data_IF_868153916346
#
_entry.id   IF_868153916346
#
_cell.length_a   1.000
_cell.length_b   1.000
_cell.length_c   1.000
_cell.angle_alpha   90.00
_cell.angle_beta   90.00
_cell.angle_gamma   90.00
#
_symmetry.space_group_name_H-M   'P 1'
#
loop_
_entity.id
_entity.type
_entity.pdbx_description
1 polymer ?
#
# COMPACT_ATOMS: atom_id res chain seq x y z
N UNK A 1 -25.01 -38.03 -47.01
CA UNK A 1 -23.63 -37.81 -46.34
C UNK A 1 -24.08 -36.96 -44.88
N UNK A 2 -24.04 -37.41 -43.95
CA UNK A 2 -24.38 -37.44 -42.72
C UNK A 2 -23.89 -36.29 -42.00
N UNK A 3 -24.77 -35.23 -42.13
CA UNK A 3 -24.94 -33.88 -40.98
C UNK A 3 -25.02 -34.22 -39.61
N UNK A 4 -25.04 -35.19 -38.67
CA UNK A 4 -24.68 -35.96 -37.85
C UNK A 4 -23.88 -36.16 -36.95
N UNK A 5 -22.30 -35.78 -37.89
CA UNK A 5 -21.32 -36.21 -36.96
C UNK A 5 -20.27 -34.84 -36.89
N UNK A 6 -21.12 -33.61 -37.12
CA UNK A 6 -20.34 -32.24 -37.04
C UNK A 6 -20.19 -31.51 -35.59
N UNK A 7 -21.11 -31.99 -35.22
CA UNK A 7 -21.97 -31.35 -33.96
C UNK A 7 -21.27 -31.68 -32.24
N UNK A 8 -20.21 -32.72 -32.47
CA UNK A 8 -19.44 -33.20 -31.32
C UNK A 8 -18.07 -32.46 -31.02
N UNK A 9 -17.31 -32.15 -32.25
CA UNK A 9 -16.34 -31.46 -31.84
C UNK A 9 -16.17 -29.72 -31.30
N UNK A 10 -16.62 -29.46 -31.18
CA UNK A 10 -16.98 -27.63 -30.38
C UNK A 10 -17.38 -27.69 -29.38
N UNK A 11 -17.95 -28.62 -28.45
CA UNK A 11 -18.21 -28.87 -27.00
C UNK A 11 -17.11 -28.97 -25.80
N UNK A 12 -15.43 -28.89 -26.87
CA UNK A 12 -14.83 -29.44 -25.87
C UNK A 12 -13.26 -28.27 -25.65
N UNK A 13 -13.63 -27.39 -25.78
CA UNK A 13 -12.50 -26.25 -25.88
C UNK A 13 -13.12 -24.99 -25.05
N UNK A 14 -13.80 -25.19 -23.84
CA UNK A 14 -14.69 -24.10 -23.03
C UNK A 14 -14.02 -24.43 -21.81
N UNK A 15 -13.06 -25.33 -21.29
CA UNK A 15 -12.64 -25.56 -19.73
C UNK A 15 -11.66 -24.86 -19.61
N UNK A 16 -10.83 -24.36 -19.93
CA UNK A 16 -9.55 -23.94 -19.48
C UNK A 16 -9.52 -22.80 -18.75
N UNK A 17 -10.35 -21.86 -18.55
CA UNK A 17 -10.11 -20.23 -17.58
C UNK A 17 -10.38 -20.24 -16.41
N UNK A 18 -10.12 -21.41 -15.91
CA UNK A 18 -10.11 -21.20 -14.09
C UNK A 18 -9.04 -20.69 -14.20
N UNK A 19 -9.08 -19.07 -13.86
CA UNK A 19 -7.60 -18.25 -13.18
C UNK A 19 -8.30 -18.77 -11.72
N UNK A 20 -7.74 -19.63 -11.34
CA UNK A 20 -7.20 -19.97 -9.63
C UNK A 20 -6.99 -18.60 -8.84
N UNK A 21 -8.10 -17.97 -8.58
CA UNK A 21 -7.71 -16.84 -7.52
C UNK A 21 -6.59 -17.42 -7.04
N UNK A 22 -5.42 -17.37 -6.72
CA UNK A 22 -4.57 -17.94 -5.57
C UNK A 22 -4.69 -17.10 -4.40
N UNK A 23 -5.18 -18.53 -3.35
CA UNK A 23 -4.97 -18.17 -2.10
C UNK A 23 -4.08 -17.31 -1.02
N UNK A 24 -4.18 -16.28 -0.36
CA UNK A 24 -3.66 -15.92 0.62
C UNK A 24 -2.85 -17.14 1.29
N UNK A 25 -1.44 -17.46 1.34
CA UNK A 25 -0.87 -18.01 2.31
C UNK A 25 -0.22 -17.82 3.42
N UNK A 26 -0.40 -18.02 4.88
CA UNK A 26 0.87 -17.63 5.83
C UNK A 26 2.31 -18.00 5.33
N UNK A 27 3.17 -17.10 5.87
CA UNK A 27 4.30 -17.50 5.85
C UNK A 27 4.54 -18.30 7.11
N UNK A 28 5.34 -19.48 7.05
CA UNK A 28 6.13 -19.80 8.65
C UNK A 28 6.95 -18.60 9.20
N UNK A 29 7.23 -18.90 10.31
CA UNK A 29 8.07 -17.86 11.17
C UNK A 29 8.72 -18.50 10.98
N UNK A 30 10.48 -19.29 10.51
CA UNK A 30 11.38 -18.85 9.77
C UNK A 30 10.94 -18.19 8.17
N UNK A 31 10.08 -18.24 7.61
CA UNK A 31 10.04 -17.94 6.12
C UNK A 31 9.65 -16.55 6.36
N UNK A 32 8.90 -16.45 7.41
CA UNK A 32 8.56 -14.69 7.55
C UNK A 32 9.93 -13.82 7.88
N UNK A 33 10.63 -14.35 8.92
CA UNK A 33 11.50 -13.81 9.29
C UNK A 33 12.91 -13.52 7.81
N UNK A 34 12.88 -14.42 6.94
CA UNK A 34 13.58 -14.46 5.69
C UNK A 34 13.43 -13.18 4.95
N UNK A 35 11.65 -13.15 4.18
CA UNK A 35 10.99 -12.57 3.99
C UNK A 35 11.52 -10.75 4.26
N UNK A 36 11.23 -10.85 5.43
CA UNK A 36 11.76 -9.40 6.41
C UNK A 36 12.55 -9.06 6.14
N UNK A 37 13.81 -10.22 6.41
CA UNK A 37 15.61 -9.44 5.95
C UNK A 37 15.85 -9.08 4.88
N UNK A 38 15.04 -9.65 3.28
CA UNK A 38 15.14 -9.78 2.22
C UNK A 38 14.86 -8.59 1.91
N UNK A 39 13.21 -8.09 2.59
CA UNK A 39 12.74 -6.79 2.14
C UNK A 39 13.88 -5.89 2.91
N UNK A 40 14.14 -5.64 3.96
CA UNK A 40 15.02 -4.82 4.56
C UNK A 40 16.30 -4.23 3.84
N UNK A 41 16.65 -5.67 3.81
CA UNK A 41 18.18 -5.44 2.62
C UNK A 41 18.02 -4.46 1.47
N UNK A 42 16.65 -5.53 0.66
CA UNK A 42 16.36 -4.71 -0.73
C UNK A 42 16.01 -2.96 -0.96
N UNK A 43 15.05 -2.98 0.48
CA UNK A 43 14.81 -1.20 0.53
C UNK A 43 15.69 -0.36 1.05
N UNK A 44 16.83 -1.39 1.47
CA UNK A 44 18.15 0.05 2.87
C UNK A 44 18.80 0.30 1.26
N UNK A 45 18.89 0.06 -0.35
CA UNK A 45 19.36 0.89 -1.33
C UNK A 45 18.62 1.56 -1.80
N UNK A 46 17.35 2.01 -1.71
CA UNK A 46 16.11 2.67 -1.96
C UNK A 46 16.23 4.19 -1.43
N UNK A 47 16.88 4.99 -1.88
CA UNK A 47 17.16 6.49 -1.18
C UNK A 47 15.99 7.61 -1.97
N UNK A 48 15.14 7.50 -3.06
CA UNK A 48 14.36 8.01 -3.65
C UNK A 48 13.37 7.40 -4.49
N UNK A 49 12.16 7.86 -4.24
CA UNK A 49 10.53 7.23 -4.82
C UNK A 49 9.96 8.18 -5.77
N UNK A 50 9.77 8.15 -6.71
CA UNK A 50 8.78 8.85 -7.65
C UNK A 50 7.83 7.81 -8.07
N UNK A 51 6.37 7.92 -7.91
CA UNK A 51 5.55 7.05 -8.40
C UNK A 51 4.30 8.09 -8.50
N UNK A 52 3.08 7.47 -9.41
CA UNK A 52 2.19 7.76 -9.52
C UNK A 52 0.78 7.07 -8.94
N UNK A 53 -0.09 7.28 -8.16
CA UNK A 53 -1.01 6.70 -7.02
C UNK A 53 -2.75 6.58 -7.85
N UNK A 54 -2.95 5.42 -7.36
CA UNK A 54 -4.65 5.66 -7.36
C UNK A 54 -4.92 5.17 -5.98
N UNK A 55 -5.77 5.73 -5.61
CA UNK A 55 -6.51 5.40 -3.81
C UNK A 55 -8.12 5.25 -4.22
N UNK A 56 -8.55 3.79 -3.66
CA UNK A 56 -9.84 3.98 -3.93
C UNK A 56 -10.74 3.61 -2.75
N UNK A 57 -11.16 4.43 -2.57
CA UNK A 57 -11.96 4.38 -0.79
C UNK A 57 -13.61 3.63 -0.87
N UNK A 58 -13.84 2.74 -0.52
CA UNK A 58 -15.11 1.95 -0.38
C UNK A 58 -15.41 2.23 1.18
N UNK A 59 -16.64 3.03 1.63
CA UNK A 59 -16.79 3.49 2.41
C UNK A 59 -17.94 2.19 2.92
N UNK A 60 -18.44 1.96 4.16
CA UNK A 60 -19.29 0.97 4.53
C UNK A 60 -20.63 1.36 4.54
N UNK A 61 -21.13 2.36 4.36
CA UNK A 61 -22.28 3.63 4.78
C UNK A 61 -22.33 4.18 2.74
N UNK A 62 -21.33 3.99 2.34
CA UNK A 62 -21.85 4.65 0.79
C UNK A 62 -21.88 3.32 -0.19
N UNK A 63 -22.65 3.35 -1.09
CA UNK A 63 -22.09 2.86 -2.26
C UNK A 63 -21.46 2.98 -3.43
N UNK A 64 -21.16 4.25 -3.61
CA UNK A 64 -20.00 4.17 -4.21
C UNK A 64 -18.52 4.42 -3.82
N UNK A 65 -17.73 3.91 -4.65
CA UNK A 65 -16.34 4.18 -4.29
C UNK A 65 -15.62 5.21 -4.75
N UNK A 66 -15.32 6.16 -3.89
CA UNK A 66 -14.33 7.44 -4.54
C UNK A 66 -12.96 7.26 -4.74
N UNK A 67 -12.43 7.80 -5.53
CA UNK A 67 -11.03 7.64 -6.20
C UNK A 67 -10.66 9.27 -6.36
N UNK A 68 -9.94 8.54 -6.19
CA UNK A 68 -8.57 10.46 -5.81
C UNK A 68 -7.18 9.53 -6.77
N UNK A 69 -6.45 10.35 -7.38
CA UNK A 69 -5.60 10.28 -8.18
C UNK A 69 -4.06 10.99 -7.48
N UNK A 70 -2.97 10.62 -7.71
CA UNK A 70 -1.80 11.76 -7.76
C UNK A 70 -0.37 11.54 -8.30
N UNK A 71 0.26 12.17 -7.24
CA UNK A 71 1.99 11.99 -6.94
C UNK A 71 2.49 11.84 -6.14
N UNK A 72 3.56 10.79 -6.32
CA UNK A 72 4.33 10.78 -4.94
C UNK A 72 5.32 10.66 -4.92
N UNK A 73 6.26 11.53 -4.44
CA UNK A 73 7.77 11.94 -3.93
C UNK A 73 8.27 11.58 -2.71
N UNK A 74 9.29 11.04 -2.49
CA UNK A 74 10.07 10.44 -1.29
C UNK A 74 11.57 10.64 -1.36
N UNK A 75 11.82 11.11 -1.13
CA UNK A 75 13.54 11.45 -0.82
C UNK A 75 14.43 11.57 0.60
N UNK A 76 14.81 11.04 0.94
CA UNK A 76 15.54 10.92 2.17
C UNK A 76 14.58 10.45 3.59
N UNK A 77 14.55 11.99 3.82
CA UNK A 77 13.32 12.13 5.32
C UNK A 77 12.13 12.77 4.84
N UNK A 78 12.20 13.29 3.83
CA UNK A 78 10.85 13.76 2.40
C UNK A 78 10.33 13.37 2.24
N UNK A 79 8.87 13.64 2.15
CA UNK A 79 7.36 12.92 1.19
C UNK A 79 6.40 13.59 1.27
N UNK A 80 6.39 14.09 -0.39
CA UNK A 80 5.21 14.66 -0.84
C UNK A 80 4.61 13.58 -1.57
N UNK A 81 2.84 14.33 -0.96
CA UNK A 81 2.12 13.38 -1.69
C UNK A 81 0.85 14.12 -2.14
N UNK A 82 1.07 14.30 -3.24
CA UNK A 82 -0.43 15.25 -4.18
C UNK A 82 -1.12 14.65 -4.84
N UNK A 83 -2.50 14.85 -4.45
CA UNK A 83 -3.87 14.74 -4.92
C UNK A 83 -3.81 16.09 -6.60
N UNK A 84 -4.15 15.26 -7.51
CA UNK A 84 -4.56 15.38 -8.66
C UNK A 84 -5.61 15.67 -8.85
N UNK A 85 -6.12 14.71 -8.25
CA UNK A 85 -7.90 14.53 -8.70
C UNK A 85 -8.71 13.74 -7.54
N UNK A 86 -9.70 14.36 -7.31
CA UNK A 86 -10.99 15.03 -7.96
C UNK A 86 -10.34 16.62 -7.28
N UNK A 87 -9.61 16.66 -5.86
CA UNK A 87 -9.33 18.04 -5.52
C UNK A 87 -7.96 17.95 -5.35
N UNK A 88 -7.40 19.20 -5.41
CA UNK A 88 -5.60 19.28 -5.43
C UNK A 88 -5.51 19.65 -4.06
N UNK A 89 -4.53 19.00 -3.72
CA UNK A 89 -3.74 19.22 -2.59
C UNK A 89 -2.66 18.54 -2.38
N UNK A 90 -1.46 18.84 -1.64
CA UNK A 90 -0.31 17.95 -1.33
C UNK A 90 -0.42 17.77 0.42
N UNK A 91 0.26 16.57 0.76
CA UNK A 91 0.72 16.36 1.98
C UNK A 91 1.98 16.69 1.68
N UNK A 92 2.64 16.86 2.69
CA UNK A 92 4.26 17.25 2.50
C UNK A 92 4.74 17.19 4.18
N UNK A 93 5.79 16.21 4.23
CA UNK A 93 6.26 15.44 5.54
C UNK A 93 7.58 16.04 5.53
N UNK A 94 8.38 16.76 5.69
CA UNK A 94 9.42 17.20 6.32
C UNK A 94 10.46 17.17 7.63
N UNK A 95 11.61 16.90 7.85
CA UNK A 95 11.80 17.01 8.57
C UNK A 95 12.42 18.31 9.25
N UNK A 96 12.15 19.02 10.44
CA UNK A 96 12.71 20.20 11.13
C UNK A 96 13.45 19.66 12.08
N UNK A 97 14.48 19.89 13.07
CA UNK A 97 14.98 19.93 14.07
C UNK A 97 15.21 18.71 14.98
N UNK A 98 14.91 17.36 13.64
CA UNK A 98 14.87 16.53 13.73
C UNK A 98 13.82 15.40 14.50
N UNK A 99 12.24 16.40 13.90
CA UNK A 99 11.32 16.03 14.28
C UNK A 99 10.85 16.04 13.20
N UNK A 100 10.16 15.47 12.09
CA UNK A 100 8.82 14.99 11.01
C UNK A 100 7.69 16.08 11.11
N UNK A 101 7.46 16.77 10.72
CA UNK A 101 6.27 17.96 10.54
C UNK A 101 5.70 17.90 9.53
N UNK A 102 4.39 17.95 9.86
CA UNK A 102 3.41 17.59 7.77
C UNK A 102 2.85 18.77 8.18
N UNK A 103 2.70 18.83 6.84
CA UNK A 103 1.83 20.41 6.12
C UNK A 103 0.93 19.71 5.17
N UNK A 104 -0.14 20.72 5.08
CA UNK A 104 -1.13 20.87 4.00
C UNK A 104 -0.52 21.86 2.99
N UNK A 105 -0.64 22.09 1.76
CA UNK A 105 -0.39 22.64 0.26
C UNK A 105 -1.81 22.47 -0.48
N UNK A 106 -2.46 23.85 -0.22
CA UNK A 106 -3.93 24.06 -0.85
C UNK A 106 -3.66 25.34 -1.18
N UNK A 107 -4.07 25.27 -2.80
CA UNK A 107 -4.76 27.21 -3.59
C UNK A 107 -3.46 27.95 -2.83
N UNK A 108 -2.11 27.43 -2.90
CA UNK A 108 -0.96 28.40 -3.06
C UNK A 108 -0.13 28.60 -1.60
N UNK A 109 -1.34 27.98 -1.04
CA UNK A 109 -1.21 28.49 1.09
C UNK A 109 -0.38 26.89 1.67
N UNK A 110 0.34 27.47 2.60
CA UNK A 110 0.74 25.66 3.18
C UNK A 110 0.75 26.36 4.75
N UNK A 111 -0.28 24.81 5.17
CA UNK A 111 -0.45 25.54 6.97
C UNK A 111 0.07 23.85 7.48
N UNK A 112 0.75 23.96 8.92
CA UNK A 112 1.01 23.08 9.20
C UNK A 112 -0.08 22.24 10.11
N UNK A 113 -0.28 20.64 9.66
CA UNK A 113 -1.30 19.90 9.73
C UNK A 113 -1.65 19.20 11.44
N UNK A 114 -1.78 19.89 12.18
CA UNK A 114 -2.12 19.83 13.61
C UNK A 114 -3.43 19.14 13.85
N UNK A 115 -3.75 18.74 14.82
CA UNK A 115 -5.08 17.85 15.67
C UNK A 115 -4.62 16.64 15.14
N UNK A 116 -6.02 16.27 14.81
CA UNK A 116 -6.71 15.02 14.56
C UNK A 116 -5.99 13.98 12.92
N UNK A 117 -6.24 15.20 11.75
CA UNK A 117 -6.12 15.14 10.84
C UNK A 117 -4.44 14.85 10.91
N UNK A 118 -3.55 15.52 11.05
CA UNK A 118 -2.61 15.42 10.88
C UNK A 118 -2.04 13.94 11.71
N UNK A 119 -2.02 13.57 12.77
CA UNK A 119 -1.66 12.93 13.13
C UNK A 119 -2.17 12.08 12.34
N UNK A 120 -3.33 11.23 11.92
CA UNK A 120 -3.55 10.33 10.73
C UNK A 120 -2.87 10.50 9.16
N UNK A 121 -2.18 11.91 9.03
CA UNK A 121 -1.47 11.93 7.51
C UNK A 121 -0.20 11.42 7.66
N UNK A 122 0.52 11.91 9.09
CA UNK A 122 1.71 11.42 9.65
C UNK A 122 1.87 9.99 10.18
N UNK A 123 0.76 8.97 10.49
CA UNK A 123 0.68 7.38 10.34
C UNK A 123 1.03 6.92 9.15
N UNK A 124 -0.02 7.47 8.33
CA UNK A 124 0.06 7.05 6.95
C UNK A 124 1.78 7.06 5.98
N UNK A 125 1.96 8.49 6.22
CA UNK A 125 3.45 8.77 5.86
C UNK A 125 4.30 7.79 7.04
N UNK A 126 4.25 7.80 7.62
CA UNK A 126 5.13 6.78 8.35
C UNK A 126 5.11 5.01 7.94
N UNK A 127 3.90 4.62 8.02
CA UNK A 127 3.65 3.55 7.07
C UNK A 127 4.44 3.32 5.94
N UNK A 128 4.22 4.35 4.67
CA UNK A 128 4.81 4.49 3.55
C UNK A 128 6.43 4.41 3.30
N UNK A 129 6.58 5.47 4.56
CA UNK A 129 8.28 5.78 4.63
C UNK A 129 8.69 5.01 4.99
N UNK A 130 8.63 3.68 6.06
CA UNK A 130 8.98 2.84 6.50
C UNK A 130 9.21 1.36 6.09
N UNK A 131 7.82 1.66 4.82
CA UNK A 131 7.65 0.32 4.26
C UNK A 131 8.82 0.44 3.10
N UNK A 132 8.57 1.97 2.36
CA UNK A 132 10.23 1.85 1.30
C UNK A 132 11.20 1.65 2.01
N UNK A 133 11.92 2.42 3.05
CA UNK A 133 13.07 2.03 4.20
C UNK A 133 13.32 0.68 4.60
N UNK A 134 12.31 -0.06 4.68
CA UNK A 134 11.95 -1.46 5.31
C UNK A 134 11.77 -1.62 6.76
N UNK A 135 12.33 -0.21 7.40
CA UNK A 135 11.59 0.22 9.03
C UNK A 135 10.65 -0.35 9.60
N UNK A 136 9.66 -0.29 8.53
CA UNK A 136 7.87 -0.42 8.86
C UNK A 136 7.67 -2.28 9.40
N UNK A 137 8.56 -3.06 8.67
CA UNK A 137 8.81 -4.59 9.41
C UNK A 137 9.71 -4.88 10.39
N UNK A 138 11.03 -3.77 10.45
CA UNK A 138 11.90 -4.51 11.34
C UNK A 138 11.33 -3.71 12.91
N UNK A 139 10.66 -2.90 12.99
CA UNK A 139 10.30 -2.15 14.32
C UNK A 139 8.89 -2.11 15.05
N UNK A 140 9.13 -3.43 15.45
CA UNK A 140 7.19 -3.82 15.63
C UNK A 140 6.90 -3.26 16.95
N UNK A 141 7.63 -2.01 17.19
CA UNK A 141 6.60 -1.25 18.20
C UNK A 141 5.10 -0.95 18.26
N UNK A 142 4.66 -0.55 16.86
CA UNK A 142 3.69 0.01 16.61
C UNK A 142 3.27 -1.22 16.35
N UNK A 143 3.18 -1.82 15.38
CA UNK A 143 2.80 -3.27 14.72
C UNK A 143 2.99 -4.57 14.85
N UNK A 144 2.33 -5.80 14.93
CA UNK A 144 2.35 -6.85 14.75
C UNK A 144 2.49 -7.09 13.13
N UNK A 145 3.46 -7.77 12.39
CA UNK A 145 3.78 -7.67 11.05
C UNK A 145 3.52 -9.39 11.44
N UNK A 146 2.64 -10.36 10.61
CA UNK A 146 2.62 -11.19 9.71
C UNK A 146 2.80 -11.25 8.03
N UNK A 147 3.62 -12.48 7.69
CA UNK A 147 4.00 -12.48 6.12
C UNK A 147 3.24 -13.71 5.81
N UNK A 148 2.90 -13.33 4.30
CA UNK A 148 2.13 -14.19 3.41
C UNK A 148 2.69 -13.99 1.86
N UNK A 149 1.97 -15.30 1.52
CA UNK A 149 2.61 -15.01 -0.01
C UNK A 149 0.86 -15.23 -1.14
N UNK A 150 1.06 -14.62 -2.15
CA UNK A 150 -0.10 -15.10 -2.98
C UNK A 150 0.75 -14.93 -4.56
N UNK A 151 0.79 -16.66 -4.51
CA UNK A 151 1.76 -16.71 -5.48
C UNK A 151 2.91 -16.41 -5.87
N UNK A 152 4.08 -15.72 -6.71
CA UNK A 152 4.77 -15.13 -6.12
C UNK A 152 4.98 -13.78 -5.37
N UNK A 153 4.04 -13.09 -5.26
CA UNK A 153 4.40 -12.10 -4.57
C UNK A 153 3.66 -12.04 -3.14
N UNK A 154 4.73 -11.15 -2.46
CA UNK A 154 4.85 -10.97 -0.71
C UNK A 154 3.89 -10.17 -0.61
N UNK A 155 3.27 -10.51 0.71
CA UNK A 155 2.27 -9.31 1.11
C UNK A 155 2.93 -9.49 2.64
N UNK A 156 3.14 -8.13 3.64
CA UNK A 156 3.38 -8.45 4.65
C UNK A 156 1.64 -7.12 5.45
N UNK A 157 1.32 -8.25 6.36
CA UNK A 157 0.20 -7.78 7.30
C UNK A 157 0.75 -6.82 8.34
N UNK A 158 0.10 -5.97 8.44
CA UNK A 158 0.50 -4.92 9.54
C UNK A 158 -0.67 -5.27 10.64
N UNK A 159 -0.96 -5.63 11.71
CA UNK A 159 -1.60 -5.49 12.41
C UNK A 159 -1.83 -4.24 13.42
N UNK A 160 -2.10 -3.00 14.13
CA UNK A 160 -1.92 -2.32 15.01
C UNK A 160 -1.70 -2.33 16.55
N UNK A 161 -0.47 -2.46 17.43
CA UNK A 161 -0.63 -3.02 18.60
C UNK A 161 -1.13 -1.37 19.32
N UNK A 162 -0.28 -0.01 19.03
CA UNK A 162 -0.98 1.17 19.61
C UNK A 162 -2.69 1.57 19.92
N UNK A 163 -3.50 1.88 20.93
CA UNK A 163 -4.42 2.32 21.34
C UNK A 163 -5.26 3.23 20.18
N UNK A 164 -4.31 3.99 19.73
CA UNK A 164 -4.34 5.37 18.79
C UNK A 164 -4.49 4.66 17.26
N UNK A 165 -3.57 3.76 17.07
CA UNK A 165 -3.58 3.20 16.06
C UNK A 165 -4.83 2.03 15.29
N UNK A 166 -4.64 1.21 16.45
CA UNK A 166 -6.17 0.47 16.34
C UNK A 166 -7.57 1.57 16.43
N UNK A 167 -7.73 2.59 16.89
CA UNK A 167 -9.00 3.56 16.34
C UNK A 167 -8.77 3.87 15.32
N UNK A 168 -8.00 3.56 14.50
CA UNK A 168 -7.66 4.22 13.16
C UNK A 168 -7.93 2.94 11.79
N UNK A 169 -6.95 1.67 12.50
CA UNK A 169 -7.30 0.44 11.55
C UNK A 169 -7.40 -0.40 11.80
N UNK A 170 -7.97 -1.73 11.56
CA UNK A 170 -7.94 -2.81 12.29
C UNK A 170 -6.63 -3.50 11.22
N UNK A 171 -6.66 -3.50 10.03
CA UNK A 171 -5.44 -4.09 9.14
C UNK A 171 -4.50 -3.36 8.37
N UNK A 172 -3.58 -3.35 7.96
CA UNK A 172 -2.54 -2.55 6.66
C UNK A 172 -1.95 -3.83 6.32
N UNK A 173 -2.40 -3.78 4.84
CA UNK A 173 -1.66 -5.12 3.93
C UNK A 173 -0.66 -3.94 3.10
N UNK A 174 0.82 -4.52 2.63
CA UNK A 174 1.53 -4.06 2.16
C UNK A 174 1.65 -5.24 1.20
N UNK A 175 1.75 -4.95 -0.42
CA UNK A 175 2.13 -5.71 -1.30
C UNK A 175 3.47 -5.14 -2.16
N UNK A 176 4.16 -6.45 -1.97
CA UNK A 176 5.78 -5.68 -2.65
C UNK A 176 5.67 -6.52 -3.97
N UNK A 177 6.88 -5.29 -5.03
CA UNK A 177 7.27 -5.83 -6.29
C UNK A 177 7.74 -7.53 -6.15
N UNK A 178 8.37 -7.93 -7.53
CA UNK A 178 9.35 -9.15 -7.88
C UNK A 178 10.18 -8.85 -6.96
N UNK A 179 10.94 -7.69 -7.09
CA UNK A 179 12.31 -7.35 -6.38
C UNK A 179 12.16 -7.49 -5.10
N UNK A 180 11.52 -6.99 -4.31
CA UNK A 180 11.04 -6.85 -3.03
C UNK A 180 11.38 -5.48 -2.44
N UNK A 181 11.97 -4.54 -2.89
CA UNK A 181 12.79 -3.95 -2.87
C UNK A 181 11.99 -2.36 -2.92
N UNK A 182 10.50 -2.39 -3.28
CA UNK A 182 8.95 -1.33 -2.89
C UNK A 182 7.63 -2.22 -2.99
N UNK A 183 6.94 -0.90 -2.46
CA UNK A 183 5.57 -1.89 -2.22
C UNK A 183 4.58 -0.79 -3.20
N UNK A 184 3.72 -1.81 -3.91
CA UNK A 184 2.99 -1.91 -5.26
C UNK A 184 1.66 -1.17 -5.17
N UNK A 185 1.13 -1.64 -3.72
CA UNK A 185 -0.49 -1.54 -3.35
C UNK A 185 -0.44 -1.92 -1.97
N UNK A 186 -1.26 -1.23 -0.83
CA UNK A 186 -1.23 -0.93 0.34
C UNK A 186 -3.23 -0.78 0.46
N UNK A 187 -3.69 -2.21 1.57
CA UNK A 187 -4.71 -2.05 1.27
C UNK A 187 -5.12 -1.39 3.49
N UNK A 188 -5.91 -1.08 3.05
CA UNK A 188 -6.13 -0.55 4.86
C UNK A 188 -7.58 -0.60 5.15
N UNK A 189 -7.81 -1.49 6.36
CA UNK A 189 -8.89 -1.72 6.49
C UNK A 189 -9.45 -0.90 7.97
N UNK A 190 -9.88 -0.01 7.73
CA UNK A 190 -10.98 1.32 8.66
C UNK A 190 -11.35 0.84 10.18
N UNK A 191 -11.09 1.10 11.18
CA UNK A 191 -11.87 0.64 12.57
C UNK A 191 -13.24 0.83 11.86
N UNK A 192 -13.73 1.81 11.44
CA UNK A 192 -15.00 2.01 11.04
C UNK A 192 -15.35 1.16 10.30
N UNK A 193 -14.64 -0.10 9.77
CA UNK A 193 -15.08 -0.71 8.41
C UNK A 193 -14.80 -0.42 6.97
N UNK A 194 -14.62 0.55 6.70
CA UNK A 194 -14.24 1.06 5.23
C UNK A 194 -12.87 0.74 4.95
N UNK A 195 -12.70 0.45 3.64
CA UNK A 195 -11.41 0.08 3.30
C UNK A 195 -10.87 0.93 2.19
N UNK A 196 -9.73 1.46 2.30
CA UNK A 196 -9.06 1.86 1.32
C UNK A 196 -7.69 1.72 0.46
N UNK A 197 -7.99 1.38 -0.84
CA UNK A 197 -6.87 1.13 -1.49
C UNK A 197 -5.89 1.67 -2.25
N UNK A 198 -4.67 1.88 -2.16
CA UNK A 198 -3.75 2.63 -2.59
C UNK A 198 -3.22 1.67 -3.86
N UNK A 199 -2.78 2.16 -5.17
CA UNK A 199 -1.92 1.53 -6.07
C UNK A 199 -0.81 2.36 -6.52
N UNK A 200 0.27 2.00 -6.61
CA UNK A 200 1.28 2.79 -7.32
C UNK A 200 1.69 2.52 -8.79
N UNK A 201 1.73 3.19 -9.27
CA UNK A 201 2.26 2.76 -10.61
C UNK A 201 3.49 4.09 -10.98
N UNK A 202 3.92 4.11 -12.24
CA UNK A 202 5.25 4.35 -13.01
C UNK A 202 6.14 4.80 -11.92
N UNK A 203 6.49 3.59 -11.16
CA UNK A 203 7.33 3.55 -9.74
C UNK A 203 8.83 3.85 -10.44
N UNK A 204 9.44 5.09 -10.01
CA UNK A 204 11.15 5.37 -10.26
C UNK A 204 11.59 5.15 -9.05
N UNK A 205 13.01 4.55 -8.88
CA UNK A 205 13.52 4.44 -7.72
C UNK A 205 14.80 4.96 -8.66
N UNK A 206 15.59 5.62 -7.20
CA UNK A 206 16.97 6.15 -6.75
C UNK A 206 17.15 6.97 -8.25
N UNK A 207 16.15 8.05 -8.70
CA UNK A 207 15.95 9.00 -9.26
C UNK A 207 16.35 10.19 -9.12
#
# INVERSE_FOLDING_TARGET
MNMRKLTILLMLIALWFGGSAQSLKPATPEQSKKMVETINKATSAVKSIQCDFTQVRQSTMLKEKQTSKGKMSFSGKNLKWEYTEPNKFALVVKEENGQQQVYIQQDGKTKKADGQSGQLFKGIAQIVMGSVTGTALSNSGDFTVEMYTQGTQWIAKLTPKQPKLKKMFTSIHLYFNDKHNAVTKVEMKEANGDMTTITFTNMKLNS
#
